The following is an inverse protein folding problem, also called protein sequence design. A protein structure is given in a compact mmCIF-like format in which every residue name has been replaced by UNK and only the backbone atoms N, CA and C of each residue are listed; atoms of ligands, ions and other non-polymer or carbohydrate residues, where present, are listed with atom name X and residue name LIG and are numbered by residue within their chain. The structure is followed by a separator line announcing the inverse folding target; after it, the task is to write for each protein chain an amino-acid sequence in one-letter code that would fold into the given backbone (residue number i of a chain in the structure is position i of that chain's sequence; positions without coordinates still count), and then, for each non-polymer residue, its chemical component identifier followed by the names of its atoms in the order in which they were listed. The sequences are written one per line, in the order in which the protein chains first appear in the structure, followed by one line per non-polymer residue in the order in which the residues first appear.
data_IF_117967581779
#
_entry.id   IF_117967581779
#
_cell.length_a   1.000
_cell.length_b   1.000
_cell.length_c   1.000
_cell.angle_alpha   90.00
_cell.angle_beta   90.00
_cell.angle_gamma   90.00
#
_symmetry.space_group_name_H-M   'P 1'
#
loop_
_entity.id
_entity.type
_entity.pdbx_description
1 polymer ?
#
# COMPACT_ATOMS: atom_id res chain seq x y z
N UNK A 1 18.36 3.74 -7.25
CA UNK A 1 17.80 3.85 -7.93
C UNK A 1 16.27 3.28 -8.85
N UNK A 2 15.36 3.85 -9.43
CA UNK A 2 13.94 3.41 -9.93
C UNK A 2 14.10 2.66 -10.67
N UNK A 3 13.33 1.37 -11.01
CA UNK A 3 13.76 0.44 -11.49
C UNK A 3 12.00 -0.65 -11.74
N UNK A 4 11.35 -0.53 -10.57
CA UNK A 4 10.34 -1.06 -11.08
C UNK A 4 9.20 0.21 -11.78
N UNK A 5 8.86 -0.47 -12.84
CA UNK A 5 8.06 0.23 -13.32
C UNK A 5 6.41 0.59 -13.26
N UNK A 6 5.53 1.76 -13.70
CA UNK A 6 4.19 1.49 -13.13
C UNK A 6 3.30 0.55 -12.88
N UNK A 7 3.11 -0.28 -13.92
CA UNK A 7 2.86 -1.48 -14.84
C UNK A 7 2.97 -2.23 -13.45
N UNK A 8 4.47 -2.77 -12.76
CA UNK A 8 4.41 -3.49 -11.93
C UNK A 8 4.27 -3.50 -10.40
N UNK A 9 4.32 -1.93 -10.33
CA UNK A 9 3.62 -1.80 -9.04
C UNK A 9 2.41 -1.42 -8.93
N UNK A 10 1.27 -1.41 -9.95
CA UNK A 10 0.31 -1.57 -9.90
C UNK A 10 -0.57 -3.27 -9.98
N UNK A 11 0.77 -3.79 -9.90
CA UNK A 11 0.37 -5.43 -9.77
C UNK A 11 0.69 -5.78 -8.47
N UNK A 12 1.86 -5.17 -7.79
CA UNK A 12 1.95 -5.27 -6.26
C UNK A 12 1.20 -4.58 -5.14
N UNK A 13 0.57 -2.98 -5.66
CA UNK A 13 -0.61 -2.81 -5.02
C UNK A 13 -2.09 -3.96 -5.09
N UNK A 14 -2.17 -4.83 -5.92
CA UNK A 14 -2.81 -5.29 -6.21
C UNK A 14 -2.59 -6.63 -5.10
N UNK A 15 -1.85 -7.08 -5.16
CA UNK A 15 -1.21 -8.29 -4.27
C UNK A 15 -0.84 -7.72 -3.03
N UNK A 16 -0.68 -6.51 -2.36
CA UNK A 16 -0.61 -5.71 -1.32
C UNK A 16 -2.35 -5.79 -0.49
N UNK A 17 -3.06 -5.49 -1.56
CA UNK A 17 -4.61 -5.16 -1.40
C UNK A 17 -4.91 -6.92 -0.55
N UNK A 18 -4.93 -7.50 -1.58
CA UNK A 18 -5.05 -9.61 -1.17
C UNK A 18 -4.44 -9.45 -0.30
N UNK A 19 -2.81 -9.04 0.10
CA UNK A 19 -2.52 -10.19 1.24
C UNK A 19 -2.92 -9.01 2.39
N UNK A 20 -3.22 -8.12 2.50
CA UNK A 20 -4.07 -6.98 3.55
C UNK A 20 -5.37 -7.65 3.75
N UNK A 21 -6.31 -7.63 3.06
CA UNK A 21 -7.28 -8.73 3.47
C UNK A 21 -7.37 -9.98 3.73
N UNK A 22 -6.23 -10.96 3.65
CA UNK A 22 -6.55 -12.28 3.89
C UNK A 22 -5.37 -12.26 5.23
N UNK A 23 -4.29 -11.05 5.37
CA UNK A 23 -4.04 -11.21 6.98
C UNK A 23 -4.57 -11.44 8.16
N UNK A 24 -5.66 -10.98 8.33
CA UNK A 24 -6.53 -11.36 9.36
C UNK A 24 -6.79 -12.58 9.91
N UNK A 25 -7.15 -13.37 8.79
CA UNK A 25 -7.61 -14.77 8.39
C UNK A 25 -6.23 -15.72 8.99
N UNK A 26 -4.98 -15.45 7.51
CA UNK A 26 -3.64 -16.58 7.81
C UNK A 26 -2.80 -16.53 9.26
N UNK A 27 -3.38 -14.95 9.73
CA UNK A 27 -2.20 -14.68 11.04
C UNK A 27 -2.90 -14.65 12.36
N UNK A 28 -4.02 -14.91 12.44
CA UNK A 28 -4.88 -15.65 13.26
C UNK A 28 -5.35 -13.70 13.84
N UNK A 29 -5.38 -12.72 13.40
CA UNK A 29 -5.22 -11.34 13.95
C UNK A 29 -7.05 -11.25 14.55
N UNK A 30 -7.14 -10.33 15.52
CA UNK A 30 -8.32 -10.40 16.43
C UNK A 30 -8.52 -8.80 16.46
N UNK A 31 -9.15 -8.35 16.79
CA UNK A 31 -9.89 -7.04 17.42
C UNK A 31 -9.75 -5.85 16.96
N UNK A 32 -8.77 -5.08 17.42
CA UNK A 32 -8.54 -3.54 16.99
C UNK A 32 -7.30 -4.20 15.74
N UNK A 33 -6.71 -5.05 15.76
CA UNK A 33 -5.20 -5.35 14.95
C UNK A 33 -6.03 -5.79 13.72
N UNK A 34 -7.32 -6.86 13.45
CA UNK A 34 -8.18 -7.36 12.25
C UNK A 34 -8.38 -6.35 12.07
N UNK A 35 -9.54 -5.39 12.79
CA UNK A 35 -10.32 -4.25 11.78
C UNK A 35 -9.42 -3.26 11.62
N UNK A 36 -8.20 -2.90 12.04
CA UNK A 36 -7.47 -2.14 11.30
C UNK A 36 -6.56 -2.72 9.78
N UNK A 37 -6.08 -4.14 10.30
CA UNK A 37 -5.63 -4.24 8.87
C UNK A 37 -6.59 -4.16 7.97
N UNK A 38 -7.80 -5.14 7.69
CA UNK A 38 -9.30 -4.89 6.77
C UNK A 38 -9.38 -3.09 6.31
N UNK A 39 -9.11 -2.61 7.17
CA UNK A 39 -9.55 -0.98 6.82
C UNK A 39 -8.62 -0.39 6.21
N UNK A 40 -7.19 -0.93 6.51
CA UNK A 40 -6.30 -0.61 5.82
C UNK A 40 -5.83 -1.56 4.28
N UNK A 41 -6.38 -2.66 4.22
CA UNK A 41 -6.57 -2.92 2.54
C UNK A 41 -7.67 -2.66 2.34
N UNK A 42 -9.02 -2.54 2.61
CA UNK A 42 -10.17 -1.95 1.54
C UNK A 42 -9.99 -0.49 1.10
N UNK A 43 -9.09 0.48 2.11
CA UNK A 43 -8.70 1.83 1.54
C UNK A 43 -7.56 1.88 0.61
N UNK A 44 -7.00 0.77 0.48
CA UNK A 44 -5.71 1.06 -0.22
C UNK A 44 -6.39 0.53 -1.36
N UNK A 45 -7.09 -0.88 -1.51
CA UNK A 45 -7.82 -1.13 -3.00
C UNK A 45 -8.78 -0.64 -3.55
N UNK A 46 -9.35 0.38 -2.44
CA UNK A 46 -10.14 1.63 -3.39
C UNK A 46 -9.19 2.57 -3.90
N UNK A 47 -8.15 3.02 -2.92
CA UNK A 47 -7.29 4.24 -3.83
C UNK A 47 -6.43 3.01 -5.26
N UNK A 48 -6.16 1.84 -4.92
CA UNK A 48 -5.86 1.36 -6.32
C UNK A 48 -6.56 1.10 -7.64
N UNK A 49 -7.75 0.95 -7.70
CA UNK A 49 -8.90 0.81 -8.03
C UNK A 49 -9.50 2.29 -8.69
N UNK A 50 -9.52 3.07 -7.96
CA UNK A 50 -9.91 4.95 -8.50
C UNK A 50 -8.38 5.52 -9.06
N UNK A 51 -7.33 4.82 -9.08
CA UNK A 51 -6.25 5.32 -9.19
C UNK A 51 -5.82 5.60 -11.04
N UNK A 52 -5.44 6.45 -11.53
CA UNK A 52 -5.38 6.55 -13.15
C UNK A 52 -4.21 6.02 -13.46
N UNK A 53 -3.79 4.78 -13.68
CA UNK A 53 -2.59 4.13 -13.99
C UNK A 53 -3.22 2.23 -14.50
N UNK A 54 -2.46 1.86 -15.09
CA UNK A 54 -2.31 1.02 -16.22
C UNK A 54 -3.44 -0.50 -15.49
N UNK A 55 -3.60 -0.24 -13.62
CA UNK A 55 -4.35 -1.49 -13.22
C UNK A 55 -5.95 -1.34 -12.61
N UNK A 56 -5.94 0.37 -12.50
CA UNK A 56 -7.33 1.13 -12.61
C UNK A 56 -8.17 0.91 -13.22
N UNK A 57 -9.26 0.69 -12.34
CA UNK A 57 -10.75 0.99 -13.59
C UNK A 57 -11.52 2.00 -13.41
N UNK A 58 -11.08 3.16 -12.35
CA UNK A 58 -11.72 3.98 -12.43
C UNK A 58 -10.57 5.27 -12.38
N UNK A 59 -10.46 6.25 -13.59
CA UNK A 59 -9.23 6.74 -13.30
C UNK A 59 -9.64 8.05 -13.00
N UNK A 60 -9.93 8.23 -11.79
CA UNK A 60 -10.21 9.43 -10.86
C UNK A 60 -9.26 9.87 -9.79
N UNK A 61 -8.17 9.69 -9.85
CA UNK A 61 -7.23 10.08 -8.72
C UNK A 61 -6.10 10.31 -9.43
N UNK A 62 -5.47 11.09 -9.51
CA UNK A 62 -4.00 11.03 -10.38
C UNK A 62 -2.75 10.13 -9.63
N UNK A 63 -2.28 10.00 -10.21
CA UNK A 63 -0.77 8.73 -9.87
C UNK A 63 0.14 9.75 -8.56
N UNK A 64 0.01 11.22 -8.72
CA UNK A 64 0.95 11.86 -8.06
C UNK A 64 0.06 11.84 -6.56
N UNK A 65 -1.66 11.54 -6.50
CA UNK A 65 -2.08 11.61 -5.16
C UNK A 65 -1.51 9.88 -4.58
N UNK A 66 -1.15 9.04 -5.63
CA UNK A 66 -1.52 7.86 -5.39
C UNK A 66 -0.08 7.72 -4.51
N UNK A 67 1.05 8.16 -4.84
CA UNK A 67 2.41 8.34 -4.47
C UNK A 67 2.32 8.66 -3.38
N UNK A 68 1.83 9.87 -2.92
CA UNK A 68 1.85 10.33 -1.59
C UNK A 68 1.12 10.00 -0.89
N UNK A 69 0.00 9.18 -1.12
CA UNK A 69 -0.75 8.42 0.32
C UNK A 69 0.22 7.11 0.58
N UNK A 70 0.47 6.72 -0.52
CA UNK A 70 1.45 5.25 -0.29
C UNK A 70 2.39 5.50 0.63
N UNK A 71 3.52 6.93 0.58
CA UNK A 71 4.63 6.84 1.04
C UNK A 71 3.86 7.20 2.67
N UNK A 72 2.87 8.16 2.91
CA UNK A 72 2.23 9.00 3.82
C UNK A 72 1.80 7.43 5.33
N UNK A 73 1.22 6.12 4.44
CA UNK A 73 0.78 5.59 4.53
C UNK A 73 1.83 4.79 5.29
N UNK A 74 3.01 4.48 4.60
CA UNK A 74 3.82 3.58 4.65
C UNK A 74 4.89 4.34 6.12
N UNK A 75 4.93 5.59 6.59
CA UNK A 75 5.28 5.79 7.58
C UNK A 75 3.92 5.66 8.75
N UNK A 76 3.12 5.70 8.25
CA UNK A 76 2.16 6.20 9.53
C UNK A 76 2.00 4.65 10.14
N UNK A 77 1.99 3.81 9.64
CA UNK A 77 2.06 1.92 9.62
C UNK A 77 3.19 1.94 10.02
N UNK A 78 4.10 2.17 10.37
CA UNK A 78 5.58 2.09 10.71
C UNK A 78 5.60 2.83 12.71
N UNK A 79 5.19 3.93 12.28
CA UNK A 79 4.66 4.96 13.95
C UNK A 79 3.31 4.45 14.81
N UNK A 80 2.45 3.61 13.81
CA UNK A 80 1.35 2.97 14.71
C UNK A 80 2.11 1.68 15.39
N UNK A 81 2.66 0.90 15.17
CA UNK A 81 3.49 0.05 15.37
C UNK A 81 3.89 -0.08 16.49
N UNK A 82 4.31 1.60 17.24
CA UNK A 82 4.78 1.75 18.59
C UNK A 82 4.12 2.30 19.20
N UNK A 83 3.05 3.13 18.62
CA UNK A 83 1.79 3.61 19.49
C UNK A 83 0.27 2.69 19.43
N UNK A 84 -0.08 2.88 18.53
CA UNK A 84 -1.62 2.00 19.05
C UNK A 84 -1.32 0.74 18.61
N UNK A 85 0.02 -0.23 18.53
CA UNK A 85 0.23 -1.25 18.74
C UNK A 85 1.16 -2.10 19.78
N UNK A 86 1.65 -0.86 20.28
CA UNK A 86 3.00 -1.21 21.24
C UNK A 86 2.50 -1.89 22.20
N UNK A 87 1.71 -2.43 23.01
CA UNK A 87 1.49 -3.70 23.63
C UNK A 87 1.19 -5.30 23.27
N UNK A 88 1.16 -4.93 21.51
CA UNK A 88 0.80 -6.15 20.57
C UNK A 88 2.20 -6.54 19.94
N UNK A 89 3.15 -7.62 19.89
CA UNK A 89 3.89 -8.05 19.45
C UNK A 89 3.67 -8.59 18.34
N UNK A 90 2.61 -9.22 17.55
CA UNK A 90 2.45 -9.27 16.33
C UNK A 90 2.01 -8.46 15.41
N UNK A 91 1.32 -7.14 15.59
CA UNK A 91 0.78 -6.00 15.26
C UNK A 91 2.10 -5.18 15.11
N UNK A 92 2.82 -5.32 15.96
CA UNK A 92 4.19 -4.40 15.79
C UNK A 92 4.95 -4.90 14.64
N UNK A 93 5.35 -6.19 14.78
CA UNK A 93 6.50 -7.11 13.91
C UNK A 93 5.73 -6.72 12.63
N UNK A 94 4.54 -7.37 12.18
CA UNK A 94 3.88 -7.25 11.39
C UNK A 94 3.91 -5.59 10.00
N UNK A 95 3.52 -4.30 11.05
CA UNK A 95 3.52 -2.85 10.48
C UNK A 95 5.01 -2.67 10.58
N UNK A 96 5.71 -2.99 11.36
CA UNK A 96 7.02 -2.71 11.27
C UNK A 96 7.55 -3.20 9.82
N UNK A 97 7.47 -4.62 9.79
CA UNK A 97 7.95 -5.02 8.10
C UNK A 97 6.92 -4.62 7.38
N UNK A 98 5.80 -4.77 6.84
CA UNK A 98 4.97 -3.68 6.09
C UNK A 98 5.31 -2.53 5.77
N UNK A 99 5.32 -1.90 6.60
CA UNK A 99 5.98 -0.34 6.13
C UNK A 99 7.02 -0.52 5.56
N UNK A 100 8.09 -1.23 6.04
CA UNK A 100 9.31 -0.77 5.29
C UNK A 100 9.18 -0.85 3.88
N UNK A 101 8.19 -2.48 3.60
CA UNK A 101 8.36 -3.01 2.60
C UNK A 101 7.55 -1.86 1.11
N UNK A 102 6.16 -1.34 2.00
CA UNK A 102 5.83 0.18 1.53
C UNK A 102 6.48 0.75 1.21
N UNK A 103 7.42 1.24 2.06
CA UNK A 103 8.39 2.33 1.80
C UNK A 103 9.53 1.95 0.94
N UNK A 104 9.81 0.67 0.98
CA UNK A 104 10.85 0.70 -0.25
C UNK A 104 10.61 0.22 -1.77
N UNK A 105 9.38 0.26 -1.59
CA UNK A 105 8.13 0.00 -2.94
C UNK A 105 8.18 1.42 -3.50
N UNK A 106 7.73 2.08 -2.84
CA UNK A 106 7.82 3.42 -2.86
C UNK A 106 8.80 4.55 -3.41
N UNK A 107 10.21 3.67 -2.93
CA UNK A 107 11.80 4.23 -3.29
C UNK A 107 11.92 4.34 -4.39
N UNK A 108 11.91 2.77 -4.80
CA UNK A 108 12.02 1.44 -5.74
C UNK A 108 11.05 2.28 -6.90
N UNK A 109 10.06 2.71 -7.33
CA UNK A 109 9.07 2.28 -7.98
C UNK A 109 9.47 4.32 -8.64
N UNK A 110 9.69 3.96 -9.85
CA UNK A 110 9.24 5.19 -11.21
C UNK A 110 8.22 5.10 -11.68
N UNK A 111 7.21 6.25 -10.42
CA UNK A 111 5.69 6.19 -11.17
C UNK A 111 5.48 6.95 -12.47
N UNK A 112 7.05 7.94 -13.02
CA UNK A 112 6.70 8.78 -14.11
C UNK A 112 7.25 8.19 -15.58
N UNK A 113 7.04 6.44 -15.44
CA UNK A 113 7.53 6.16 -17.01
C UNK A 113 6.25 5.55 -17.94
N UNK A 114 5.34 6.19 -17.03
CA UNK A 114 3.79 5.35 -18.28
C UNK A 114 3.47 7.23 -18.88
N UNK A 115 3.75 7.70 -18.18
CA UNK A 115 3.40 9.61 -18.91
C UNK A 115 4.08 10.43 -20.05
N UNK A 116 4.85 9.24 -20.66
CA UNK A 116 5.85 10.03 -22.04
C UNK A 116 4.76 9.75 -22.94
N UNK A 117 3.84 8.62 -23.12
CA UNK A 117 2.98 7.91 -24.18
C UNK A 117 1.71 8.48 -23.99
N UNK A 118 1.18 9.69 -23.59
CA UNK A 118 0.26 10.36 -23.58
C UNK A 118 0.55 11.66 -24.52
N UNK A 119 1.80 12.00 -25.05
CA UNK A 119 1.96 12.91 -25.66
C UNK A 119 2.22 12.50 -27.22
N UNK A 120 2.22 11.86 -27.95
CA UNK A 120 2.61 11.24 -29.18
C UNK A 120 1.34 10.58 -29.75
#
# INVERSE_FOLDING_TARGET
MKFISPKIHGIIDILVCVFLLASPVIFGFTGKLALFTYALGAAHLLLTVFTDFAMGAVKLIPVSIHELVEFVVAVAVIMLAYTLFNNNADGKLFYVIFGNCLLLTWLVTDYRGDSVHSLS
#
